data_IF_113490630813
#
_entry.id   IF_113490630813
#
_cell.length_a   1.000
_cell.length_b   1.000
_cell.length_c   1.000
_cell.angle_alpha   90.00
_cell.angle_beta   90.00
_cell.angle_gamma   90.00
#
_symmetry.space_group_name_H-M   'P 1'
#
loop_
_entity.id
_entity.type
_entity.pdbx_description
1 polymer ?
#
# COMPACT_ATOMS: atom_id res chain seq x y z
N UNK A 1 -17.60 21.28 3.06
CA UNK A 1 -19.02 20.73 2.53
C UNK A 1 -18.83 19.41 1.46
N UNK A 2 -17.44 19.02 1.46
CA UNK A 2 -16.79 18.13 0.15
C UNK A 2 -17.53 16.75 0.33
N UNK A 3 -17.58 16.52 1.65
CA UNK A 3 -17.89 15.14 2.04
C UNK A 3 -19.35 14.40 2.31
N UNK A 4 -20.34 14.37 1.05
CA UNK A 4 -21.54 14.12 1.27
C UNK A 4 -21.43 12.84 1.65
N UNK A 5 -22.99 12.59 2.47
CA UNK A 5 -23.53 11.13 3.06
C UNK A 5 -23.55 10.34 1.84
N UNK A 6 -23.43 10.54 0.79
CA UNK A 6 -23.56 9.56 -0.11
C UNK A 6 -22.14 8.73 -0.64
N UNK A 7 -20.97 9.78 -1.18
CA UNK A 7 -19.93 9.69 -1.06
C UNK A 7 -19.21 8.53 0.27
N UNK A 8 -19.93 9.40 1.39
CA UNK A 8 -19.35 7.99 2.81
C UNK A 8 -20.09 7.01 2.90
N UNK A 9 -20.62 6.30 2.43
CA UNK A 9 -21.83 4.58 1.76
C UNK A 9 -20.97 4.22 0.66
N UNK A 10 -20.09 5.01 -0.15
CA UNK A 10 -19.18 4.58 -1.32
C UNK A 10 -17.88 3.67 -0.76
N UNK A 11 -17.35 4.94 0.06
CA UNK A 11 -15.93 4.43 0.77
C UNK A 11 -15.69 3.41 1.80
N UNK A 12 -17.35 3.63 2.63
CA UNK A 12 -16.98 2.26 3.70
C UNK A 12 -16.66 0.76 3.35
N UNK A 13 -16.59 0.29 2.63
CA UNK A 13 -16.92 -0.66 2.01
C UNK A 13 -15.56 -1.35 1.28
N UNK A 14 -14.51 -0.85 1.22
CA UNK A 14 -12.86 -0.92 1.04
C UNK A 14 -11.86 -0.88 2.31
N UNK A 15 -11.57 -2.62 1.91
CA UNK A 15 -10.15 -2.55 3.32
C UNK A 15 -8.56 -2.34 2.57
N UNK A 16 -8.75 -1.05 1.66
CA UNK A 16 -7.44 -0.34 1.04
C UNK A 16 -8.09 1.24 0.99
N UNK A 17 -7.41 1.78 0.61
CA UNK A 17 -7.67 3.38 0.44
C UNK A 17 -7.66 3.28 -0.81
N UNK A 18 -9.30 3.85 -1.13
CA UNK A 18 -9.55 4.11 -2.12
C UNK A 18 -9.26 6.10 -2.91
N UNK A 19 -8.30 6.17 -3.12
CA UNK A 19 -8.06 7.48 -3.54
C UNK A 19 -8.99 8.28 -4.47
N UNK A 20 -9.79 7.79 -5.23
CA UNK A 20 -10.25 8.34 -6.32
C UNK A 20 -11.91 9.07 -5.27
N UNK A 21 -12.36 8.12 -4.05
CA UNK A 21 -12.95 8.78 -3.14
C UNK A 21 -12.79 9.09 -2.05
N UNK A 22 -11.34 9.07 -2.03
CA UNK A 22 -10.86 9.15 0.24
C UNK A 22 -10.26 10.21 0.88
N UNK A 23 -10.35 11.69 -0.47
CA UNK A 23 -9.54 12.53 0.37
C UNK A 23 -10.26 13.10 1.26
N UNK A 24 -11.95 12.72 1.46
CA UNK A 24 -13.05 12.99 2.05
C UNK A 24 -12.69 12.35 3.58
N UNK A 25 -11.61 12.19 4.49
CA UNK A 25 -11.32 11.59 5.61
C UNK A 25 -10.00 12.13 6.45
N UNK A 26 -9.30 12.80 5.97
CA UNK A 26 -7.97 13.36 6.24
C UNK A 26 -8.05 14.40 6.96
N UNK A 27 -9.30 14.52 8.02
CA UNK A 27 -8.69 15.95 8.41
C UNK A 27 -8.26 16.11 9.51
N UNK A 28 -8.07 15.00 10.53
CA UNK A 28 -6.97 14.98 11.90
C UNK A 28 -5.47 15.05 11.35
N UNK A 29 -5.27 16.69 11.58
CA UNK A 29 -3.99 16.73 11.39
C UNK A 29 -2.84 16.56 12.24
N UNK A 30 -3.58 16.45 13.23
CA UNK A 30 -3.21 15.91 14.90
C UNK A 30 -2.29 14.59 14.71
N UNK A 31 -2.98 13.53 14.01
CA UNK A 31 -2.52 12.28 14.05
C UNK A 31 -0.92 11.95 13.96
N UNK A 32 -0.11 11.17 14.78
CA UNK A 32 0.89 11.22 14.58
C UNK A 32 1.00 10.41 13.02
N UNK A 33 2.32 11.03 11.67
CA UNK A 33 2.19 9.98 10.67
C UNK A 33 3.25 8.90 11.17
N UNK A 34 3.02 7.67 10.14
CA UNK A 34 3.52 6.35 10.51
C UNK A 34 4.62 6.47 9.84
N UNK A 35 5.59 5.60 11.18
CA UNK A 35 7.34 5.40 11.10
C UNK A 35 7.33 4.44 9.87
N UNK A 36 8.10 5.20 8.84
CA UNK A 36 8.29 4.37 7.64
C UNK A 36 10.04 4.70 7.59
N UNK A 37 10.90 4.83 8.48
CA UNK A 37 12.13 5.13 8.41
C UNK A 37 13.27 3.59 8.59
N UNK A 38 12.27 2.41 8.61
CA UNK A 38 12.81 1.33 8.47
C UNK A 38 12.86 0.43 7.51
N UNK A 39 12.45 1.31 6.38
CA UNK A 39 12.56 0.77 4.61
C UNK A 39 12.96 1.74 3.75
N UNK A 40 13.99 1.59 2.95
CA UNK A 40 14.34 2.02 2.23
C UNK A 40 13.92 2.96 0.79
N UNK A 41 13.82 4.28 1.17
CA UNK A 41 12.66 4.74 0.63
C UNK A 41 12.92 5.40 -0.75
N UNK A 42 12.23 4.95 -1.96
CA UNK A 42 12.73 4.74 -3.34
C UNK A 42 11.80 6.00 -4.25
N UNK A 43 12.26 5.98 -5.80
CA UNK A 43 11.10 6.92 -6.36
C UNK A 43 10.54 5.88 -7.10
N UNK A 44 9.02 5.86 -7.96
CA UNK A 44 8.64 5.01 -8.34
C UNK A 44 9.03 4.56 -9.80
N UNK A 45 10.11 5.40 -10.14
CA UNK A 45 10.89 5.54 -11.10
C UNK A 45 12.06 4.37 -11.44
N UNK A 46 12.16 4.79 -9.93
CA UNK A 46 13.62 3.44 -9.43
C UNK A 46 13.00 2.02 -9.23
N UNK A 47 11.92 1.92 -8.69
CA UNK A 47 10.79 0.76 -8.15
C UNK A 47 10.59 0.26 -9.90
N UNK A 48 10.17 0.71 -10.78
CA UNK A 48 9.61 0.35 -12.19
C UNK A 48 11.14 -0.05 -12.22
N UNK A 49 12.54 0.74 -12.71
CA UNK A 49 13.65 0.48 -13.14
C UNK A 49 14.15 -1.00 -12.83
N UNK A 50 14.06 -1.25 -11.24
CA UNK A 50 14.07 -2.62 -10.53
C UNK A 50 13.58 -3.84 -11.06
N UNK A 51 12.40 -3.55 -11.28
CA UNK A 51 11.22 -4.49 -11.69
C UNK A 51 12.01 -4.45 -13.13
N UNK A 52 12.18 -3.87 -14.11
CA UNK A 52 12.75 -4.11 -15.48
C UNK A 52 13.92 -4.58 -15.48
N UNK A 53 14.81 -4.48 -14.32
CA UNK A 53 16.22 -5.17 -14.12
C UNK A 53 16.36 -6.53 -13.81
N UNK A 54 15.20 -7.39 -13.54
CA UNK A 54 14.27 -8.55 -13.05
C UNK A 54 15.08 -8.79 -11.72
N UNK A 55 15.22 -7.88 -10.38
CA UNK A 55 15.45 -8.13 -9.12
C UNK A 55 14.59 -8.38 -8.58
N UNK A 56 15.43 -9.11 -7.31
CA UNK A 56 14.17 -9.52 -6.33
C UNK A 56 14.44 -8.75 -4.99
N UNK A 57 13.04 -8.50 -4.61
CA UNK A 57 12.51 -7.34 -3.84
C UNK A 57 11.29 -7.37 -3.29
N UNK A 58 11.12 -6.97 -2.10
CA UNK A 58 10.27 -6.73 -1.41
C UNK A 58 9.64 -4.90 -1.62
N UNK A 59 8.49 -4.46 -2.48
CA UNK A 59 7.64 -3.15 -2.45
C UNK A 59 6.97 -3.14 -1.31
N UNK A 60 7.12 -1.92 -0.69
CA UNK A 60 5.69 -1.48 0.00
C UNK A 60 5.12 -0.15 -0.86
N UNK A 61 4.35 0.21 -1.22
CA UNK A 61 3.52 1.13 -1.97
C UNK A 61 2.34 1.66 -0.56
N UNK A 62 2.37 3.44 -0.34
CA UNK A 62 2.12 3.89 0.62
C UNK A 62 1.82 5.42 1.13
N UNK A 63 1.02 5.93 1.59
CA UNK A 63 1.31 7.32 2.33
C UNK A 63 0.98 7.43 3.68
N UNK A 64 1.76 8.29 4.08
CA UNK A 64 2.24 8.73 5.49
C UNK A 64 0.65 8.38 6.46
N UNK A 65 -0.27 9.54 5.86
CA UNK A 65 -1.57 9.66 6.18
C UNK A 65 -2.39 9.00 6.03
N UNK A 66 -2.44 7.88 5.56
CA UNK A 66 -3.48 7.03 4.38
C UNK A 66 -3.95 6.17 6.26
N UNK A 67 -5.21 6.32 6.13
CA UNK A 67 -5.65 5.43 7.34
C UNK A 67 -5.34 4.09 7.16
N UNK A 68 -5.02 3.25 6.55
CA UNK A 68 -5.16 2.05 6.35
C UNK A 68 -3.61 1.63 6.73
N UNK A 69 -2.99 2.56 5.85
CA UNK A 69 -1.56 2.88 5.38
C UNK A 69 -1.25 2.72 7.13
N UNK A 70 -1.67 3.45 8.01
CA UNK A 70 -1.12 3.91 9.63
C UNK A 70 -1.21 2.82 10.34
N UNK A 71 -2.23 1.64 9.65
CA UNK A 71 -2.32 0.29 10.69
C UNK A 71 -1.50 -0.73 10.18
N UNK A 72 -1.50 -0.53 8.88
CA UNK A 72 -0.63 -1.87 8.22
C UNK A 72 1.07 -1.88 8.70
N UNK A 73 1.48 -0.47 8.37
CA UNK A 73 2.98 -0.10 8.46
C UNK A 73 3.47 -0.79 10.05
N UNK A 74 2.89 -0.74 10.55
CA UNK A 74 3.16 -1.28 12.25
C UNK A 74 3.66 -2.43 12.01
N UNK A 75 3.13 -3.35 11.58
CA UNK A 75 2.67 -5.00 11.45
C UNK A 75 3.87 -5.09 10.87
N UNK A 76 3.87 -4.43 9.35
CA UNK A 76 5.09 -4.42 8.48
C UNK A 76 6.38 -4.69 9.09
N UNK A 77 6.87 -3.36 9.74
CA UNK A 77 7.41 -3.06 10.28
C UNK A 77 8.48 -4.41 11.84
N UNK A 78 7.00 -4.89 12.24
CA UNK A 78 7.62 -6.12 13.12
C UNK A 78 8.29 -7.28 12.12
N UNK A 79 7.68 -7.32 10.76
CA UNK A 79 8.13 -8.66 10.35
C UNK A 79 9.36 -8.09 9.59
N UNK A 80 9.41 -6.52 9.17
CA UNK A 80 11.03 -6.58 8.64
C UNK A 80 11.61 -6.79 9.88
N UNK A 81 11.34 -6.89 10.95
CA UNK A 81 12.75 -6.98 11.76
C UNK A 81 13.07 -8.30 11.82
N UNK A 82 12.92 -9.85 11.12
CA UNK A 82 13.19 -10.64 10.53
C UNK A 82 13.59 -11.09 9.27
N UNK A 83 13.55 -10.26 8.56
CA UNK A 83 14.16 -9.97 7.11
C UNK A 83 15.49 -9.44 7.24
N UNK A 84 16.21 -10.45 6.66
CA UNK A 84 17.67 -10.18 6.42
C UNK A 84 18.23 -8.83 4.93
N UNK A 85 17.06 -8.53 4.63
CA UNK A 85 17.19 -8.09 3.68
C UNK A 85 16.28 -6.48 3.68
N UNK A 86 16.04 -5.64 2.71
CA UNK A 86 15.27 -4.40 3.12
C UNK A 86 13.73 -4.06 2.30
N UNK A 87 12.98 -3.64 2.86
CA UNK A 87 12.04 -3.70 2.29
C UNK A 87 12.15 -2.32 1.41
N UNK A 88 11.80 -2.11 0.13
CA UNK A 88 11.59 -0.65 -0.32
C UNK A 88 10.38 -0.04 -0.35
N UNK A 89 10.32 1.52 0.11
CA UNK A 89 9.12 2.07 0.23
C UNK A 89 8.81 2.53 -1.24
N UNK A 90 7.74 2.45 -1.75
CA UNK A 90 7.43 3.78 -2.56
C UNK A 90 6.36 4.56 -2.48
N UNK A 91 6.35 6.00 -1.51
CA UNK A 91 5.58 6.88 -1.30
C UNK A 91 4.65 7.33 -2.58
N UNK A 92 3.12 7.21 -2.45
CA UNK A 92 2.50 7.57 -3.46
C UNK A 92 1.51 8.89 -3.42
N UNK A 93 1.83 9.54 -2.10
CA UNK A 93 1.20 11.07 -2.27
C UNK A 93 1.84 12.19 -1.31
N UNK A 94 2.20 12.92 -1.61
CA UNK A 94 2.79 14.09 -0.76
C UNK A 94 1.67 14.24 0.12
N UNK A 95 2.91 15.25 1.13
CA UNK A 95 1.24 15.95 2.49
C UNK A 95 0.33 16.34 1.61
N UNK A 96 -0.13 16.90 0.40
CA UNK A 96 -0.68 17.81 0.18
C UNK A 96 -1.31 16.62 -0.56
N UNK A 97 -1.62 15.09 -0.51
CA UNK A 97 -2.04 14.29 -1.61
C UNK A 97 -2.05 14.47 -3.02
N UNK A 98 -1.11 15.06 -3.43
CA UNK A 98 -0.65 15.28 -4.69
C UNK A 98 0.06 13.71 -5.33
N UNK A 99 -0.07 13.48 -6.27
CA UNK A 99 0.27 11.96 -6.60
C UNK A 99 1.90 12.01 -7.04
N UNK A 100 2.71 11.20 -6.64
CA UNK A 100 4.47 11.43 -6.60
C UNK A 100 4.73 10.83 -7.90
N UNK A 101 3.64 10.12 -9.17
CA UNK A 101 4.52 9.44 -9.87
C UNK A 101 3.29 9.82 -11.07
N UNK A 102 3.83 9.68 -12.34
CA UNK A 102 3.22 10.28 -13.65
C UNK A 102 2.07 8.99 -14.33
N UNK A 103 1.12 9.00 -15.30
CA UNK A 103 0.19 8.27 -15.61
C UNK A 103 1.05 7.39 -16.44
N UNK A 104 2.42 7.66 -16.89
CA UNK A 104 3.22 7.13 -17.97
C UNK A 104 3.47 5.87 -16.72
N UNK A 105 4.36 6.84 -16.03
CA UNK A 105 4.71 5.07 -14.54
C UNK A 105 3.69 4.67 -14.26
N UNK A 106 2.44 4.92 -13.83
CA UNK A 106 1.52 4.15 -13.58
C UNK A 106 1.25 3.11 -14.66
N UNK A 107 1.10 3.23 -16.07
CA UNK A 107 1.10 2.35 -16.57
C UNK A 107 2.00 1.52 -17.20
N UNK A 108 3.42 1.71 -16.99
CA UNK A 108 4.65 0.91 -16.54
C UNK A 108 4.51 -0.14 -15.52
N UNK A 109 4.07 0.63 -14.39
CA UNK A 109 3.85 -0.34 -13.20
C UNK A 109 2.90 -1.48 -13.38
N UNK A 110 1.94 -1.25 -14.01
CA UNK A 110 0.56 -2.33 -14.47
C UNK A 110 1.00 -3.32 -15.21
N UNK A 111 2.66 -3.33 -16.00
CA UNK A 111 3.19 -4.64 -16.53
C UNK A 111 3.43 -5.47 -15.99
N UNK A 112 4.00 -5.27 -14.65
CA UNK A 112 4.26 -5.80 -13.50
C UNK A 112 3.41 -6.40 -12.16
N UNK A 113 2.15 -5.29 -12.17
CA UNK A 113 1.36 -5.57 -10.70
C UNK A 113 0.02 -5.52 -11.37
N UNK A 114 0.00 -5.98 -12.40
CA UNK A 114 -1.77 -6.13 -12.61
C UNK A 114 -2.70 -6.26 -11.69
N UNK A 115 -1.92 -7.71 -11.27
CA UNK A 115 -2.82 -8.69 -10.35
C UNK A 115 -3.35 -8.03 -9.22
N UNK A 116 -2.77 -6.94 -8.46
CA UNK A 116 -3.16 -5.98 -7.22
C UNK A 116 -3.47 -4.78 -7.35
N UNK A 117 -3.12 -4.43 -9.48
CA UNK A 117 -4.08 -2.88 -9.44
C UNK A 117 -5.94 -3.01 -9.64
N UNK A 118 -6.41 -2.80 -9.32
CA UNK A 118 -7.42 -2.27 -9.77
C UNK A 118 -8.20 -1.38 -11.25
N UNK A 119 -8.97 -2.23 -11.50
CA UNK A 119 -9.85 -0.69 -13.01
C UNK A 119 -10.68 0.02 -12.52
N UNK A 120 -10.50 1.15 -12.70
CA UNK A 120 -11.64 2.39 -12.57
C UNK A 120 -12.84 1.75 -13.56
N UNK A 121 -13.50 3.32 -13.30
CA UNK A 121 -14.55 3.29 -14.58
C UNK A 121 -14.51 3.38 -15.76
N UNK A 122 -13.21 3.79 -16.03
CA UNK A 122 -12.93 4.02 -17.37
C UNK A 122 -11.75 2.59 -17.94
N UNK A 123 -12.04 1.44 -17.15
CA UNK A 123 -11.17 0.21 -17.00
C UNK A 123 -9.33 0.54 -16.75
N UNK A 124 -9.49 1.83 -16.43
CA UNK A 124 -7.67 1.78 -16.17
C UNK A 124 -7.33 1.44 -14.95
N UNK A 125 -6.36 0.58 -15.30
CA UNK A 125 -5.67 0.20 -13.93
C UNK A 125 -5.27 1.07 -12.65
N UNK A 126 -5.39 1.14 -11.52
CA UNK A 126 -5.23 2.17 -10.73
C UNK A 126 -4.53 1.19 -9.70
N UNK A 127 -3.57 1.90 -9.43
CA UNK A 127 -2.43 1.54 -7.70
C UNK A 127 -3.16 1.92 -6.48
N UNK A 128 -3.72 1.40 -5.57
CA UNK A 128 -4.57 1.26 -4.61
C UNK A 128 -3.07 1.08 -3.31
N UNK A 129 -3.53 1.75 -2.20
CA UNK A 129 -2.95 1.39 -1.06
C UNK A 129 -3.36 1.25 0.35
N UNK A 130 -2.77 0.52 1.34
CA UNK A 130 -1.08 0.14 1.29
C UNK A 130 -1.00 -1.43 0.83
N UNK A 131 -0.30 -1.24 -0.44
CA UNK A 131 0.38 -2.51 -0.98
C UNK A 131 1.50 -2.70 -0.35
N UNK A 132 1.66 -4.13 -0.44
CA UNK A 132 2.76 -5.42 -0.55
C UNK A 132 3.28 -5.90 -1.29
N UNK A 133 4.17 -5.92 -2.06
CA UNK A 133 4.42 -7.39 -3.24
C UNK A 133 5.74 -7.54 -2.80
N UNK A 134 6.52 -9.40 -3.01
CA UNK A 134 7.69 -9.71 -3.51
C UNK A 134 7.78 -9.70 -4.91
N UNK A 135 8.35 -8.93 -5.60
CA UNK A 135 9.06 -9.62 -6.77
C UNK A 135 10.13 -10.53 -6.90
N UNK A 136 10.41 -11.60 -7.50
CA UNK A 136 11.45 -12.18 -8.02
C UNK A 136 11.62 -12.22 -9.04
N UNK A 137 12.96 -11.98 -10.00
CA UNK A 137 13.46 -11.90 -11.31
C UNK A 137 12.17 -11.10 -12.25
N UNK A 138 12.26 -10.28 -11.43
CA UNK A 138 11.49 -8.82 -12.24
C UNK A 138 9.84 -9.48 -11.99
N UNK A 139 9.36 -10.80 -11.36
CA UNK A 139 7.78 -11.08 -11.43
C UNK A 139 7.06 -10.97 -9.98
N UNK A 140 6.18 -10.75 -10.27
CA UNK A 140 5.14 -10.59 -8.87
C UNK A 140 4.70 -12.25 -8.27
N UNK A 141 5.65 -12.87 -7.38
CA UNK A 141 5.26 -13.97 -6.78
C UNK A 141 4.41 -13.80 -5.52
N UNK A 142 4.39 -12.49 -4.97
CA UNK A 142 2.88 -12.71 -3.85
C UNK A 142 2.89 -10.92 -3.67
N UNK A 143 1.44 -10.96 -2.83
CA UNK A 143 1.54 -9.73 -2.59
C UNK A 143 0.15 -9.74 -1.65
N UNK A 144 -0.31 -8.30 -1.07
CA UNK A 144 -1.39 -8.59 -0.66
C UNK A 144 -1.83 -6.41 -0.40
N UNK A 145 -3.17 -6.52 -0.94
CA UNK A 145 -3.49 -5.10 -1.25
C UNK A 145 -4.37 -4.88 0.21
N UNK A 146 -4.20 -3.54 1.04
CA UNK A 146 -5.14 -3.33 2.13
C UNK A 146 -4.83 -3.83 3.02
N UNK A 147 -5.99 -4.20 4.23
CA UNK A 147 -5.62 -4.77 5.16
C UNK A 147 -6.59 -6.43 5.59
N UNK A 148 -7.42 -6.28 6.15
CA UNK A 148 -8.28 -7.63 5.80
C UNK A 148 -9.58 -7.05 5.12
N UNK A 149 -10.48 -8.45 4.51
CA UNK A 149 -11.76 -7.98 4.32
C UNK A 149 -12.79 -7.88 5.74
N UNK A 150 -13.70 -6.60 5.49
CA UNK A 150 -14.64 -6.28 6.08
C UNK A 150 -13.76 -5.11 7.19
N UNK A 151 -12.60 -4.70 7.25
CA UNK A 151 -12.09 -3.93 7.76
C UNK A 151 -12.43 -2.55 7.10
N UNK A 152 -12.85 -1.18 7.70
CA UNK A 152 -12.97 -0.01 7.24
C UNK A 152 -12.40 0.80 8.12
N UNK A 153 -10.69 1.62 7.41
CA UNK A 153 -10.24 2.37 8.66
C UNK A 153 -10.69 3.51 8.48
N UNK A 154 -11.96 4.44 7.86
CA UNK A 154 -12.60 5.38 8.26
C UNK A 154 -13.35 4.92 9.58
N UNK A 155 -14.28 4.11 9.64
CA UNK A 155 -14.87 3.83 10.42
C UNK A 155 -14.16 3.20 11.97
N UNK A 156 -13.47 2.36 11.65
CA UNK A 156 -12.74 1.68 12.86
C UNK A 156 -11.36 0.87 13.12
N UNK A 157 -10.47 0.93 13.83
CA UNK A 157 -9.14 0.14 13.69
C UNK A 157 -9.04 -1.20 14.15
N UNK A 158 -8.63 -1.99 13.28
CA UNK A 158 -8.25 -3.50 13.25
C UNK A 158 -8.23 -3.84 14.70
N UNK A 159 -9.14 -4.97 15.22
CA UNK A 159 -8.92 -5.69 16.21
C UNK A 159 -7.46 -6.85 16.03
N UNK A 160 -7.05 -7.69 17.67
CA UNK A 160 -6.32 -8.53 17.55
C UNK A 160 -6.15 -9.12 16.70
N UNK A 161 -7.04 -9.77 16.14
CA UNK A 161 -7.61 -10.89 15.41
C UNK A 161 -7.14 -10.49 13.57
N UNK A 162 -7.59 -9.37 13.71
CA UNK A 162 -7.08 -8.70 12.49
C UNK A 162 -5.53 -8.33 12.24
N UNK A 163 -5.26 -8.30 12.79
CA UNK A 163 -4.09 -7.36 12.97
C UNK A 163 -3.06 -9.14 13.06
N UNK A 164 -3.18 -9.64 13.47
CA UNK A 164 -2.61 -11.34 13.56
C UNK A 164 -2.81 -11.59 12.32
N UNK A 165 -4.13 -11.41 11.47
CA UNK A 165 -3.88 -12.50 9.97
C UNK A 165 -3.09 -11.24 9.03
N UNK A 166 -2.86 -9.90 9.67
CA UNK A 166 -1.98 -9.45 8.41
C UNK A 166 -0.79 -9.49 8.90
N UNK A 167 -0.34 -9.98 10.33
CA UNK A 167 1.05 -10.27 10.45
C UNK A 167 1.52 -11.62 9.51
N UNK A 168 0.10 -12.66 9.70
CA UNK A 168 0.99 -13.97 8.86
C UNK A 168 1.08 -13.98 7.42
N UNK A 169 -0.33 -12.88 6.97
CA UNK A 169 0.00 -12.76 5.27
C UNK A 169 1.45 -11.75 5.33
N UNK A 170 1.98 -10.97 5.85
CA UNK A 170 3.38 -10.48 5.53
C UNK A 170 4.23 -11.21 5.42
N UNK A 171 4.30 -11.78 7.01
CA UNK A 171 5.73 -13.04 6.90
C UNK A 171 5.51 -13.63 5.58
N UNK A 172 4.66 -14.32 5.16
CA UNK A 172 4.35 -15.04 4.37
C UNK A 172 5.02 -14.51 2.93
N UNK A 173 4.61 -13.18 2.47
CA UNK A 173 5.19 -12.16 1.94
C UNK A 173 6.41 -11.87 1.55
N UNK A 174 7.16 -11.58 2.69
CA UNK A 174 8.16 -10.50 3.04
C UNK A 174 9.66 -11.95 3.51
N UNK A 175 9.39 -12.44 4.16
CA UNK A 175 9.65 -13.65 4.82
C UNK A 175 9.96 -14.84 4.19
N UNK A 176 9.53 -14.97 2.66
CA UNK A 176 9.67 -16.56 2.01
C UNK A 176 11.00 -16.90 1.48
N UNK A 177 11.60 -17.83 2.13
CA UNK A 177 12.55 -17.96 1.65
C UNK A 177 13.87 -17.52 2.56
N UNK A 178 13.03 -16.93 3.19
CA UNK A 178 14.39 -15.99 4.30
C UNK A 178 14.55 -17.24 5.46
N UNK A 179 15.88 -16.97 5.69
CA UNK A 179 16.25 -18.09 6.85
C UNK A 179 16.74 -17.73 8.19
#
# INVERSE_FOLDING_TARGET
SGCSSKGKDEVSKNNYCDDNAGICGFENKNDNLVDTDFMMKISMEEAIHKMSEKETAVFYFGYPDCPWCKEAVPILKEVAKQFHDKIYYVQTRDSQKELLYTDEERKELSLYLKDYMKEDESGDLKLYVPLVVRIENGKVVDGHLGTVEGHDAHERKMNEEEKEEVMQIYKKIVLKGDK
#
